data_IF_646184150841
#
_entry.id   IF_646184150841
#
_cell.length_a   1.000
_cell.length_b   1.000
_cell.length_c   1.000
_cell.angle_alpha   90.00
_cell.angle_beta   90.00
_cell.angle_gamma   90.00
#
_symmetry.space_group_name_H-M   'P 1'
#
loop_
_entity.id
_entity.type
_entity.pdbx_description
1 polymer ?
#
# COMPACT_ATOMS: atom_id res chain seq x y z
N UNK A 1 4.13 18.64 -3.84
CA UNK A 1 5.39 18.50 -5.16
C UNK A 1 4.62 17.31 -6.17
N UNK A 2 4.65 17.72 -7.32
CA UNK A 2 3.95 16.97 -7.91
C UNK A 2 5.11 15.84 -8.74
N UNK A 3 4.97 14.95 -8.29
CA UNK A 3 5.74 13.32 -8.52
C UNK A 3 4.88 12.59 -10.04
N UNK A 4 3.78 13.07 -10.67
CA UNK A 4 3.63 13.57 -11.97
C UNK A 4 4.17 14.19 -12.72
N UNK A 5 5.02 14.90 -12.74
CA UNK A 5 6.47 15.34 -13.74
C UNK A 5 7.36 14.70 -13.16
N UNK A 6 8.00 13.95 -11.80
CA UNK A 6 9.52 13.06 -11.45
C UNK A 6 9.03 11.66 -12.30
N UNK A 7 8.16 11.28 -12.31
CA UNK A 7 8.26 9.42 -12.55
C UNK A 7 7.24 9.23 -13.68
N UNK A 8 7.35 7.89 -14.35
CA UNK A 8 6.35 7.54 -15.48
C UNK A 8 6.57 6.20 -15.17
N UNK A 9 5.70 5.23 -15.95
CA UNK A 9 5.92 3.66 -15.74
C UNK A 9 6.63 3.37 -16.47
N UNK A 10 8.00 3.97 -17.21
CA UNK A 10 9.29 3.39 -17.17
C UNK A 10 10.33 3.08 -16.01
N UNK A 11 10.44 4.04 -15.27
CA UNK A 11 10.76 3.77 -14.22
C UNK A 11 10.42 2.61 -13.18
N UNK A 12 9.93 2.07 -13.53
CA UNK A 12 9.36 0.67 -12.71
C UNK A 12 9.41 -0.86 -13.75
N UNK A 13 9.73 -1.86 -13.42
CA UNK A 13 9.79 -3.14 -13.79
C UNK A 13 8.98 -4.01 -12.70
N UNK A 14 8.11 -4.31 -13.82
CA UNK A 14 7.34 -5.63 -13.11
C UNK A 14 7.63 -7.03 -13.57
N UNK A 15 7.62 -8.01 -12.60
CA UNK A 15 7.88 -9.34 -13.04
C UNK A 15 7.06 -10.65 -12.13
N UNK A 16 6.61 -11.20 -12.68
CA UNK A 16 6.28 -12.34 -12.30
C UNK A 16 7.12 -13.68 -11.74
N UNK A 17 7.20 -14.19 -10.63
CA UNK A 17 8.14 -15.20 -10.63
C UNK A 17 7.49 -16.50 -11.14
N UNK A 18 8.21 -17.03 -11.49
CA UNK A 18 7.48 -18.83 -11.79
C UNK A 18 8.55 -19.78 -12.05
N UNK A 19 8.58 -20.75 -10.33
CA UNK A 19 10.07 -21.93 -10.00
C UNK A 19 11.67 -21.01 -10.30
N UNK A 20 11.84 -21.22 -12.19
CA UNK A 20 13.49 -21.23 -12.91
C UNK A 20 13.54 -19.71 -13.42
N UNK A 21 12.14 -18.88 -13.68
CA UNK A 21 12.03 -17.81 -14.55
C UNK A 21 11.29 -17.06 -14.65
N UNK A 22 12.02 -14.99 -14.49
CA UNK A 22 10.83 -13.87 -13.90
C UNK A 22 10.61 -13.72 -15.71
N UNK A 23 8.78 -13.51 -15.62
CA UNK A 23 8.35 -13.05 -16.74
C UNK A 23 8.41 -11.25 -16.33
N UNK A 24 8.95 -10.80 -17.45
CA UNK A 24 8.89 -9.71 -17.14
C UNK A 24 7.14 -9.07 -17.95
N UNK A 25 6.40 -8.31 -16.90
CA UNK A 25 5.19 -7.78 -16.84
C UNK A 25 5.14 -6.69 -17.84
N UNK A 26 4.10 -5.87 -18.31
CA UNK A 26 3.32 -4.78 -18.52
C UNK A 26 2.98 -4.01 -17.47
N UNK A 27 2.23 -3.14 -16.92
CA UNK A 27 1.69 -2.98 -16.28
C UNK A 27 0.35 -2.94 -16.09
N UNK A 28 -0.38 -3.37 -16.91
CA UNK A 28 -1.94 -3.68 -17.09
C UNK A 28 -1.85 -5.25 -17.13
N UNK A 29 -0.59 -6.46 -16.83
CA UNK A 29 -0.91 -7.72 -16.64
C UNK A 29 -0.06 -7.59 -15.10
N UNK A 30 0.54 -6.43 -14.63
CA UNK A 30 1.05 -6.62 -12.86
C UNK A 30 -0.75 -6.51 -12.54
N UNK A 31 -1.25 -5.60 -12.53
CA UNK A 31 -2.51 -4.63 -12.07
C UNK A 31 -3.88 -5.15 -13.20
N UNK A 32 -4.46 -5.99 -13.18
CA UNK A 32 -5.12 -6.56 -14.11
C UNK A 32 -6.55 -5.81 -13.73
N UNK A 33 -7.18 -5.13 -14.67
CA UNK A 33 -8.20 -4.04 -14.80
C UNK A 33 -8.30 -2.81 -13.60
N UNK A 34 -6.99 -2.74 -13.65
CA UNK A 34 -7.12 -1.04 -13.18
C UNK A 34 -7.71 0.10 -13.78
N UNK A 35 -8.22 0.50 -12.72
CA UNK A 35 -9.02 1.88 -13.32
C UNK A 35 -8.39 3.16 -12.24
N UNK A 36 -8.48 4.51 -13.31
CA UNK A 36 -8.15 5.26 -12.40
C UNK A 36 -8.79 5.60 -11.57
N UNK A 37 -10.31 5.31 -11.34
CA UNK A 37 -10.92 5.73 -10.16
C UNK A 37 -11.05 4.56 -9.12
N UNK A 38 -10.74 3.14 -9.36
CA UNK A 38 -9.86 2.68 -8.15
C UNK A 38 -9.55 3.08 -6.52
N UNK A 39 -9.79 2.61 -5.71
CA UNK A 39 -9.90 2.86 -3.93
C UNK A 39 -9.22 1.88 -4.02
N UNK A 40 -7.54 2.49 -3.77
CA UNK A 40 -6.81 1.18 -3.39
C UNK A 40 -6.51 1.33 -1.49
N UNK A 41 -6.71 0.70 -0.69
CA UNK A 41 -6.58 0.51 0.59
C UNK A 41 -4.82 -0.01 1.00
N UNK A 42 -3.99 0.87 1.77
CA UNK A 42 -2.82 0.25 1.72
C UNK A 42 -3.14 0.13 3.73
N UNK A 43 -2.74 -1.02 4.10
CA UNK A 43 -2.67 -1.46 5.30
C UNK A 43 -1.62 -1.27 6.12
N UNK A 44 -1.20 -0.53 7.16
CA UNK A 44 0.10 -0.28 7.66
C UNK A 44 -0.02 -0.54 9.21
N UNK A 45 -0.13 -1.64 10.46
CA UNK A 45 -0.78 -1.74 11.78
C UNK A 45 1.14 -0.95 11.82
N UNK A 46 1.60 -1.11 11.64
CA UNK A 46 3.12 -0.17 12.28
C UNK A 46 3.40 1.29 10.92
N UNK A 47 3.44 2.58 11.37
CA UNK A 47 3.79 3.32 10.13
C UNK A 47 4.80 3.03 9.04
N UNK A 48 5.87 2.62 9.46
CA UNK A 48 7.32 2.85 8.92
C UNK A 48 6.84 1.04 8.07
N UNK A 49 6.52 0.16 8.54
CA UNK A 49 6.33 -1.35 7.90
C UNK A 49 5.45 -1.44 6.04
N UNK A 50 4.68 -0.25 6.03
CA UNK A 50 3.70 -0.06 4.70
C UNK A 50 4.44 0.88 3.73
N UNK A 51 5.01 1.90 4.47
CA UNK A 51 6.35 2.78 3.58
C UNK A 51 7.29 1.95 2.68
N UNK A 52 8.07 0.95 3.85
CA UNK A 52 8.79 0.01 3.16
C UNK A 52 8.25 -0.86 2.18
N UNK A 53 7.42 -1.63 2.59
CA UNK A 53 6.92 -2.58 1.97
C UNK A 53 6.06 -2.20 0.59
N UNK A 54 5.33 -1.37 0.78
CA UNK A 54 4.34 -0.80 -0.56
C UNK A 54 5.13 0.23 -1.21
N UNK A 55 6.01 0.99 -0.90
CA UNK A 55 6.48 2.32 -2.15
C UNK A 55 6.22 2.00 -3.50
N UNK A 56 6.87 1.06 -4.07
CA UNK A 56 7.07 0.35 -5.33
C UNK A 56 5.76 0.22 -6.33
N UNK A 57 4.46 -0.27 -5.29
CA UNK A 57 3.57 -0.34 -5.40
C UNK A 57 2.73 0.52 -5.68
N UNK A 58 2.74 1.49 -4.75
CA UNK A 58 2.27 2.47 -4.59
C UNK A 58 2.59 3.90 -5.50
N UNK A 59 3.62 4.09 -5.60
CA UNK A 59 3.87 4.84 -7.14
C UNK A 59 3.83 4.27 -8.20
N UNK A 60 4.05 3.01 -8.35
CA UNK A 60 3.89 2.32 -10.15
C UNK A 60 2.19 2.33 -10.14
N UNK A 61 1.41 2.26 -9.29
CA UNK A 61 -0.26 2.78 -9.58
C UNK A 61 -0.41 3.97 -9.62
N UNK A 62 0.23 5.32 -8.75
CA UNK A 62 0.08 6.48 -8.98
C UNK A 62 0.28 6.82 -10.19
N UNK A 63 1.74 6.20 -10.96
CA UNK A 63 2.16 6.51 -12.70
C UNK A 63 0.95 6.10 -13.07
N UNK A 64 0.52 5.03 -13.39
CA UNK A 64 -0.53 4.25 -13.90
C UNK A 64 -1.60 5.26 -14.11
N UNK A 65 -2.26 5.76 -12.91
CA UNK A 65 -3.31 7.23 -12.92
C UNK A 65 -2.41 7.98 -13.60
N UNK A 66 -1.52 8.68 -13.09
CA UNK A 66 -1.08 9.57 -14.18
C UNK A 66 -0.99 9.96 -15.42
N UNK A 67 -0.51 8.25 -16.19
CA UNK A 67 -0.68 8.01 -17.35
C UNK A 67 -1.66 8.10 -18.12
N UNK A 68 -2.65 7.94 -17.80
CA UNK A 68 -3.87 7.97 -17.78
C UNK A 68 -4.55 9.40 -17.77
N UNK A 69 -4.23 10.56 -17.14
CA UNK A 69 -4.42 11.80 -17.12
C UNK A 69 -3.65 12.12 -18.43
N UNK A 70 -2.24 12.31 -18.52
CA UNK A 70 -1.29 12.63 -19.29
C UNK A 70 -1.68 12.27 -20.57
N UNK A 71 -2.59 11.20 -21.17
CA UNK A 71 -2.99 10.56 -22.60
C UNK A 71 -4.20 11.31 -22.78
N UNK A 72 -5.09 11.95 -21.71
CA UNK A 72 -6.38 13.13 -22.00
C UNK A 72 -5.54 14.17 -22.51
N UNK A 73 -4.72 14.59 -22.21
CA UNK A 73 -4.12 16.03 -23.00
C UNK A 73 -4.29 17.02 -21.69
N UNK A 74 -3.70 18.34 -21.46
CA UNK A 74 -4.27 18.95 -20.67
C UNK A 74 -3.74 19.17 -19.59
N UNK A 75 -3.35 19.96 -18.83
CA UNK A 75 -3.18 20.09 -17.23
C UNK A 75 -4.12 19.35 -16.52
N UNK A 76 -4.02 18.93 -15.28
CA UNK A 76 -4.68 18.08 -14.48
C UNK A 76 -4.11 18.31 -13.00
N UNK A 77 -5.00 18.06 -12.33
CA UNK A 77 -5.10 18.89 -10.81
C UNK A 77 -5.39 17.74 -9.84
N UNK A 78 -5.98 16.43 -10.66
CA UNK A 78 -6.20 15.02 -9.69
C UNK A 78 -5.19 14.35 -9.25
N UNK A 79 -5.86 13.89 -7.69
CA UNK A 79 -4.83 12.64 -7.10
C UNK A 79 -5.59 11.11 -7.11
N UNK A 80 -4.76 10.37 -7.56
CA UNK A 80 -5.44 8.80 -7.28
C UNK A 80 -6.09 8.82 -5.65
N UNK A 81 -6.86 7.46 -5.85
CA UNK A 81 -7.69 7.22 -4.92
C UNK A 81 -7.02 6.43 -3.55
N UNK A 82 -5.66 6.94 -3.23
CA UNK A 82 -5.21 6.04 -2.30
C UNK A 82 -5.37 6.24 -0.83
N UNK A 83 -5.36 5.29 0.00
CA UNK A 83 -6.29 5.77 1.16
C UNK A 83 -4.74 4.97 1.93
N UNK A 84 -4.55 5.28 3.13
CA UNK A 84 -3.22 4.10 4.17
C UNK A 84 -4.24 4.32 5.34
N UNK A 85 -3.86 3.51 5.82
CA UNK A 85 -4.48 2.88 7.25
C UNK A 85 -3.61 2.13 7.80
N UNK A 86 -3.28 3.30 9.21
CA UNK A 86 -1.96 3.15 9.73
C UNK A 86 -2.62 2.91 11.29
N UNK A 87 -2.00 2.12 11.71
CA UNK A 87 -2.20 1.32 13.40
C UNK A 87 -2.14 2.39 14.53
N UNK A 88 -3.18 3.03 15.17
CA UNK A 88 -2.82 3.84 15.97
C UNK A 88 -4.37 4.22 16.85
N UNK A 89 -4.47 4.72 17.53
CA UNK A 89 -5.47 5.47 18.39
C UNK A 89 -5.19 6.91 18.93
N UNK A 90 -6.46 7.60 18.55
CA UNK A 90 -6.81 8.53 19.12
C UNK A 90 -4.94 9.96 18.85
N UNK A 91 -4.72 9.66 17.82
CA UNK A 91 -3.15 10.72 17.55
C UNK A 91 -2.49 10.29 17.75
N UNK A 92 -2.49 9.02 18.41
CA UNK A 92 -1.15 8.07 18.57
C UNK A 92 -0.84 6.90 17.76
N UNK A 93 0.43 6.30 17.17
CA UNK A 93 0.27 5.60 15.99
C UNK A 93 1.56 4.98 16.60
N UNK A 94 1.69 3.46 16.58
CA UNK A 94 2.61 2.77 16.53
C UNK A 94 3.63 2.57 15.83
N UNK A 95 4.78 2.78 16.25
CA UNK A 95 6.61 2.13 15.08
C UNK A 95 6.52 0.82 15.86
N UNK A 96 7.97 0.76 15.02
CA UNK A 96 8.69 -0.21 15.56
C UNK A 96 9.28 -0.46 16.94
N UNK A 97 9.18 1.49 16.95
CA UNK A 97 9.98 2.10 18.51
C UNK A 97 9.20 2.00 19.06
N UNK A 98 7.73 1.71 19.25
CA UNK A 98 6.83 1.54 20.41
C UNK A 98 5.63 3.00 20.23
N UNK A 99 4.86 3.42 20.58
CA UNK A 99 3.49 3.84 19.83
C UNK A 99 4.16 5.65 20.26
N UNK A 100 4.24 6.61 19.04
CA UNK A 100 3.95 7.71 18.75
C UNK A 100 3.18 8.79 19.19
N UNK A 101 3.17 10.04 19.20
CA UNK A 101 2.03 11.45 19.09
C UNK A 101 2.87 12.15 17.91
N UNK A 102 1.83 11.79 16.87
CA UNK A 102 2.39 12.67 15.47
C UNK A 102 1.64 13.71 15.68
N UNK A 103 2.16 14.69 14.85
CA UNK A 103 1.53 15.46 14.29
C UNK A 103 0.88 15.37 12.66
N UNK A 104 -0.27 16.07 12.34
CA UNK A 104 -0.64 15.20 10.77
C UNK A 104 0.61 15.68 9.69
N UNK A 105 1.26 16.55 9.57
CA UNK A 105 2.43 16.62 8.79
C UNK A 105 3.14 15.80 8.81
N UNK A 106 3.61 15.20 10.00
CA UNK A 106 4.53 13.98 10.75
C UNK A 106 4.38 12.91 10.21
N UNK A 107 2.94 12.58 10.49
CA UNK A 107 2.03 11.19 10.14
C UNK A 107 2.12 10.74 8.64
N UNK A 108 1.94 12.31 7.86
CA UNK A 108 1.85 11.76 6.24
C UNK A 108 3.19 11.80 5.50
N UNK A 109 4.01 12.59 5.84
CA UNK A 109 5.28 12.52 5.37
C UNK A 109 5.97 11.99 4.31
N UNK A 110 6.08 11.07 5.06
CA UNK A 110 6.35 9.86 3.88
C UNK A 110 5.85 9.69 2.78
N UNK A 111 4.20 9.42 3.32
CA UNK A 111 3.52 8.72 3.00
C UNK A 111 3.08 9.67 1.55
N UNK A 112 2.80 11.05 1.55
CA UNK A 112 2.59 12.42 0.99
C UNK A 112 3.67 12.08 -0.25
N UNK A 113 4.87 11.57 -0.02
CA UNK A 113 5.69 11.82 -0.74
C UNK A 113 5.77 10.60 -1.66
N UNK A 114 5.07 9.49 -1.38
CA UNK A 114 4.52 7.98 -2.19
C UNK A 114 3.45 8.54 -2.94
N UNK A 115 3.02 9.78 -2.81
CA UNK A 115 1.17 9.95 -3.82
C UNK A 115 -0.10 9.75 -2.77
N UNK A 116 0.28 9.65 -1.86
CA UNK A 116 -1.01 9.10 -0.72
C UNK A 116 -1.27 10.41 -0.44
N UNK A 117 -1.91 11.14 -0.69
CA UNK A 117 -2.48 12.75 -0.70
C UNK A 117 -3.84 13.04 -1.21
N UNK A 118 -4.53 13.51 -0.61
CA UNK A 118 -4.42 15.00 0.45
C UNK A 118 -4.35 14.17 1.99
N UNK A 119 -3.84 15.10 2.43
CA UNK A 119 -4.30 14.53 3.98
C UNK A 119 -5.92 13.58 4.84
N UNK A 120 -6.09 13.86 4.36
CA UNK A 120 -7.42 13.33 4.26
C UNK A 120 -7.95 11.82 3.92
N UNK A 121 -6.50 11.32 3.08
CA UNK A 121 -6.55 9.42 2.47
C UNK A 121 -5.32 9.29 3.77
N UNK A 122 -4.55 9.89 4.99
CA UNK A 122 -4.04 9.07 6.26
C UNK A 122 -5.32 8.97 7.16
N UNK A 123 -5.37 7.43 7.72
CA UNK A 123 -6.25 6.95 8.76
C UNK A 123 -5.86 6.61 9.55
N UNK A 124 -5.85 7.28 10.92
CA UNK A 124 -5.46 6.65 11.75
C UNK A 124 -6.66 5.89 12.40
N UNK A 125 -6.25 4.16 12.56
CA UNK A 125 -7.14 3.43 12.76
C UNK A 125 -6.77 2.23 13.57
N UNK A 126 -7.53 1.55 14.58
CA UNK A 126 -7.42 0.46 16.00
C UNK A 126 -6.49 -0.58 14.44
N UNK A 127 -5.50 -1.18 15.60
CA UNK A 127 -4.50 -1.74 14.62
C UNK A 127 -4.73 -3.17 15.02
N UNK A 128 -5.82 -3.52 14.58
CA UNK A 128 -6.18 -4.92 14.89
C UNK A 128 -7.17 -5.22 12.94
N UNK A 129 -7.10 -6.21 12.70
CA UNK A 129 -7.55 -6.54 11.40
C UNK A 129 -8.96 -5.98 10.98
N UNK A 130 -9.49 -6.12 12.28
CA UNK A 130 -11.83 -5.80 12.40
C UNK A 130 -10.80 -4.39 12.01
N UNK A 131 -10.37 -3.62 12.70
CA UNK A 131 -10.43 -2.16 12.37
C UNK A 131 -9.96 -1.46 11.02
N UNK A 132 -8.90 -1.92 10.71
CA UNK A 132 -8.20 -2.04 9.35
C UNK A 132 -9.56 -2.03 8.30
N UNK A 133 -10.02 -3.67 8.14
CA UNK A 133 -11.04 -3.98 7.42
C UNK A 133 -12.51 -2.95 7.53
N UNK A 134 -12.25 -2.31 8.89
CA UNK A 134 -13.68 -1.43 8.74
C UNK A 134 -13.37 -0.31 7.96
N UNK A 135 -12.42 0.21 8.18
CA UNK A 135 -11.48 1.60 7.44
C UNK A 135 -11.88 1.08 5.57
N UNK A 136 -11.16 0.09 5.24
CA UNK A 136 -11.28 -0.09 4.14
C UNK A 136 -12.86 -0.70 3.91
N UNK A 137 -13.74 -0.86 4.33
CA UNK A 137 -15.27 -1.17 3.84
C UNK A 137 -16.04 0.28 3.77
N UNK A 138 -15.73 1.24 5.15
CA UNK A 138 -16.09 2.89 4.66
C UNK A 138 -15.77 3.17 3.94
N UNK A 139 -14.44 3.22 3.57
CA UNK A 139 -14.11 4.13 2.38
C UNK A 139 -14.02 3.21 0.73
N UNK A 140 -15.22 2.40 0.62
CA UNK A 140 -15.54 1.05 -0.04
C UNK A 140 -14.15 0.85 -1.31
N UNK A 141 -12.67 0.57 -0.49
CA UNK A 141 -11.68 0.06 -1.03
C UNK A 141 -11.98 -1.17 -2.21
N UNK A 142 -11.51 -0.82 -3.52
CA UNK A 142 -11.48 -2.36 -4.60
C UNK A 142 -10.47 -2.92 -4.43
N UNK A 143 -9.20 -2.00 -4.47
CA UNK A 143 -7.76 -3.07 -4.29
C UNK A 143 -7.21 -2.86 -2.53
N UNK A 144 -6.88 -3.77 -2.25
CA UNK A 144 -6.25 -3.99 -1.00
C UNK A 144 -4.82 -4.40 -0.70
N UNK A 145 -4.38 -3.29 -0.18
CA UNK A 145 -2.66 -4.12 0.06
C UNK A 145 -2.91 -4.67 1.66
N UNK A 146 -2.21 -5.76 1.91
CA UNK A 146 -2.25 -6.18 3.31
C UNK A 146 -0.71 -6.81 3.91
N UNK A 147 -0.24 -6.66 5.16
CA UNK A 147 0.62 -7.32 5.88
C UNK A 147 0.36 -8.80 5.99
N UNK A 148 1.47 -9.59 4.98
CA UNK A 148 1.10 -11.32 5.68
C UNK A 148 1.04 -11.74 6.62
N UNK A 149 1.52 -11.22 7.41
CA UNK A 149 1.67 -10.99 9.31
C UNK A 149 0.94 -11.00 9.98
N UNK A 150 0.01 -10.18 9.31
CA UNK A 150 -1.32 -9.52 9.76
C UNK A 150 -2.68 -9.94 10.14
N UNK A 151 -2.99 -11.38 10.73
CA UNK A 151 -4.08 -12.33 10.33
C UNK A 151 -5.01 -11.87 11.27
N UNK A 152 -6.25 -12.17 11.36
CA UNK A 152 -6.83 -12.03 12.86
C UNK A 152 -6.69 -13.17 13.76
N UNK A 153 -6.82 -12.95 15.15
CA UNK A 153 -7.06 -13.68 16.13
C UNK A 153 -8.46 -13.66 16.74
N UNK A 154 -8.70 -13.38 18.05
CA UNK A 154 -10.67 -13.40 18.47
C UNK A 154 -10.45 -12.04 18.26
N UNK A 155 -11.80 -11.74 18.07
CA UNK A 155 -12.29 -10.32 17.37
C UNK A 155 -13.75 -10.19 18.54
N UNK A 156 -13.37 -8.95 19.45
CA UNK A 156 -14.43 -8.28 20.52
C UNK A 156 -15.74 -7.52 19.62
N UNK A 157 -15.52 -7.46 19.02
CA UNK A 157 -16.44 -6.83 18.34
C UNK A 157 -16.56 -6.52 16.64
N UNK A 158 -16.94 -7.74 15.91
CA UNK A 158 -16.94 -8.14 14.79
C UNK A 158 -17.85 -7.16 13.81
N UNK A 159 -17.50 -7.01 12.65
CA UNK A 159 -18.18 -6.06 11.30
C UNK A 159 -19.70 -7.10 11.47
N UNK A 160 -20.87 -6.46 11.10
CA UNK A 160 -22.00 -7.20 10.35
C UNK A 160 -21.62 -7.83 9.25
N UNK A 161 -22.35 -9.09 9.06
CA UNK A 161 -22.34 -9.77 7.50
C UNK A 161 -22.92 -9.04 6.31
N UNK A 162 -23.59 -7.72 6.77
CA UNK A 162 -23.27 -6.90 5.66
C UNK A 162 -22.11 -6.10 5.36
N UNK A 163 -21.01 -5.97 5.80
CA UNK A 163 -19.57 -5.30 5.57
C UNK A 163 -19.10 -6.46 4.77
N UNK A 164 -19.02 -8.08 5.29
CA UNK A 164 -18.74 -8.86 4.27
C UNK A 164 -19.19 -9.45 3.41
N UNK A 165 -20.68 -8.51 2.75
CA UNK A 165 -20.86 -8.88 1.68
C UNK A 165 -20.75 -8.08 0.60
N UNK A 166 -20.61 -7.19 1.28
CA UNK A 166 -20.02 -5.40 -0.09
C UNK A 166 -19.05 -5.38 0.13
N UNK A 167 -18.00 -5.65 0.81
CA UNK A 167 -16.37 -5.98 0.54
C UNK A 167 -16.28 -7.24 -0.47
N UNK A 168 -17.12 -8.46 -0.29
CA UNK A 168 -16.69 -9.42 -1.94
C UNK A 168 -17.69 -8.79 -2.50
N UNK A 169 -18.57 -8.00 -2.99
CA UNK A 169 -18.93 -7.68 -4.00
C UNK A 169 -18.16 -6.40 -4.85
N UNK A 170 -16.98 -5.94 -4.14
CA UNK A 170 -16.45 -4.80 -4.59
C UNK A 170 -14.96 -5.34 -4.59
N UNK A 171 -13.99 -5.95 -3.55
CA UNK A 171 -12.91 -6.02 -3.93
C UNK A 171 -12.59 -6.28 -5.18
N UNK A 172 -11.61 -5.83 -5.90
CA UNK A 172 -11.15 -6.49 -7.13
C UNK A 172 -9.83 -7.47 -7.09
N UNK A 173 -8.98 -7.28 -5.89
CA UNK A 173 -7.90 -7.74 -6.00
C UNK A 173 -7.36 -7.28 -4.50
N UNK A 174 -6.47 -8.23 -4.17
CA UNK A 174 -5.64 -8.54 -2.51
C UNK A 174 -4.13 -8.61 -2.62
N UNK A 175 -3.43 -8.10 -2.65
CA UNK A 175 -2.33 -8.36 -2.52
C UNK A 175 -1.57 -8.16 -0.87
N UNK A 176 -1.33 -9.38 -0.31
CA UNK A 176 -0.32 -9.48 0.70
C UNK A 176 1.05 -9.15 0.25
N UNK A 177 1.73 -8.20 1.07
CA UNK A 177 3.36 -7.71 0.93
C UNK A 177 3.86 -8.51 2.28
N UNK A 178 5.27 -7.83 2.80
CA UNK A 178 6.21 -8.79 3.66
C UNK A 178 5.96 -10.19 3.18
N UNK A 179 5.67 -11.06 2.05
CA UNK A 179 5.86 -12.52 1.86
C UNK A 179 6.70 -12.74 1.39
N UNK A 180 7.94 -14.00 2.14
CA UNK A 180 8.42 -15.00 1.34
C UNK A 180 8.48 -15.44 -0.02
N UNK A 181 7.00 -15.85 -0.69
CA UNK A 181 6.56 -16.25 -1.32
C UNK A 181 5.62 -15.41 -2.45
N UNK A 182 6.16 -14.20 -2.20
CA UNK A 182 5.42 -13.26 -3.19
C UNK A 182 5.99 -13.52 -4.85
N UNK A 183 5.11 -13.52 -5.85
CA UNK A 183 5.09 -14.22 -7.09
C UNK A 183 5.19 -12.61 -7.75
N UNK A 184 4.64 -11.88 -7.39
CA UNK A 184 4.75 -10.76 -8.27
C UNK A 184 6.26 -9.37 -7.50
N UNK A 185 7.35 -9.19 -8.28
CA UNK A 185 8.25 -8.49 -7.68
C UNK A 185 8.12 -7.13 -8.55
N UNK A 186 7.89 -6.01 -7.63
CA UNK A 186 7.79 -4.55 -8.92
C UNK A 186 9.50 -3.75 -8.27
N UNK A 187 10.09 -3.65 -8.74
CA UNK A 187 11.53 -2.64 -9.00
C UNK A 187 10.99 -1.33 -9.50
N UNK A 188 11.51 -0.39 -9.01
CA UNK A 188 11.55 1.31 -8.74
C UNK A 188 13.38 1.26 -9.29
N UNK A 189 13.25 2.37 -10.46
CA UNK A 189 14.72 2.42 -10.59
C UNK A 189 14.43 3.97 -10.96
N UNK A 190 15.59 4.31 -11.27
CA UNK A 190 16.13 6.34 -11.61
C UNK A 190 15.37 7.03 -10.72
N UNK A 191 14.60 7.76 -11.27
CA UNK A 191 13.59 8.91 -10.35
C UNK A 191 12.45 8.53 -9.73
N UNK A 192 11.74 7.12 -9.52
CA UNK A 192 11.40 6.46 -8.97
C UNK A 192 11.85 6.07 -7.92
N UNK A 193 13.15 5.45 -7.46
CA UNK A 193 14.27 4.89 -6.71
C UNK A 193 14.38 6.19 -5.57
N UNK A 194 14.34 7.36 -5.87
CA UNK A 194 15.29 8.41 -5.38
C UNK A 194 13.70 9.12 -4.63
N UNK A 195 12.27 9.12 -5.54
CA UNK A 195 11.37 9.51 -4.57
C UNK A 195 11.36 8.46 -3.44
N UNK A 196 10.78 7.44 -3.49
CA UNK A 196 11.15 6.49 -2.66
C UNK A 196 12.00 6.97 -1.46
N UNK A 197 13.47 6.72 -1.60
CA UNK A 197 14.26 6.78 -0.56
C UNK A 197 14.20 8.20 0.19
N UNK A 198 13.63 9.25 -0.64
CA UNK A 198 13.34 10.51 0.03
C UNK A 198 12.05 10.54 0.74
N UNK A 199 10.97 9.46 0.60
CA UNK A 199 10.20 9.23 1.85
C UNK A 199 10.83 8.20 2.47
N UNK A 200 11.80 7.77 2.62
CA UNK A 200 12.18 6.89 3.80
C UNK A 200 13.01 8.13 4.78
N UNK A 201 13.48 8.68 4.37
CA UNK A 201 13.93 9.75 4.73
C UNK A 201 12.72 10.95 5.82
N UNK A 202 11.84 10.64 5.16
CA UNK A 202 10.92 11.23 6.02
C UNK A 202 10.45 10.55 7.09
N UNK A 203 10.50 9.26 7.63
CA UNK A 203 10.06 8.51 8.24
C UNK A 203 10.52 9.34 9.93
N UNK A 204 9.87 8.73 10.50
CA UNK A 204 10.23 9.95 11.95
C UNK A 204 11.49 8.87 12.61
N UNK A 205 12.60 9.76 13.30
CA UNK A 205 13.28 9.58 13.78
C UNK A 205 13.48 8.04 14.47
N UNK A 206 14.29 6.99 14.26
CA UNK A 206 14.62 5.72 14.97
C UNK A 206 13.36 4.59 14.17
N UNK A 207 12.40 4.39 13.17
CA UNK A 207 12.19 4.05 12.57
C UNK A 207 12.77 3.11 10.98
N UNK A 208 14.04 3.92 10.69
CA UNK A 208 14.75 3.50 9.91
C UNK A 208 14.80 2.15 9.99
N UNK A 209 15.03 1.34 9.05
CA UNK A 209 15.71 0.33 8.96
C UNK A 209 17.36 0.37 9.37
N UNK A 210 18.19 -0.66 10.12
CA UNK A 210 19.16 -0.66 11.02
C UNK A 210 19.72 -0.78 9.44
N UNK A 211 20.38 0.75 8.83
CA UNK A 211 21.22 0.56 7.56
C UNK A 211 22.35 -0.11 7.93
N UNK A 212 22.84 -1.18 7.15
CA UNK A 212 24.22 -1.19 7.04
C UNK A 212 24.36 -0.61 5.66
N UNK A 213 25.18 0.27 5.48
CA UNK A 213 25.69 1.66 5.24
C UNK A 213 26.32 0.76 3.33
N UNK A 214 26.70 -0.38 4.05
CA UNK A 214 27.36 -1.25 3.09
C UNK A 214 26.42 -1.98 1.71
N UNK A 215 24.89 -2.27 2.42
CA UNK A 215 24.48 -2.19 1.64
C UNK A 215 23.58 -1.26 0.55
N UNK A 216 23.51 0.16 0.79
CA UNK A 216 23.13 1.15 0.29
C UNK A 216 23.25 1.33 -1.22
N UNK A 217 25.12 1.21 -0.97
CA UNK A 217 25.97 1.84 -2.45
C UNK A 217 25.54 0.37 -3.54
N UNK A 218 25.13 -0.89 -3.21
CA UNK A 218 25.26 -2.05 -4.47
C UNK A 218 24.12 -2.13 -4.72
N UNK A 219 22.73 -1.15 -4.55
CA UNK A 219 21.62 -2.08 -4.78
C UNK A 219 20.70 -0.73 -5.50
N UNK A 220 20.52 -0.45 -7.06
CA UNK A 220 20.32 0.94 -7.83
C UNK A 220 18.88 0.68 -7.72
N UNK A 221 17.97 -0.19 -6.91
CA UNK A 221 17.46 -0.65 -7.19
C UNK A 221 15.71 -0.82 -5.76
N UNK A 222 14.79 -0.04 -5.43
CA UNK A 222 14.06 -0.99 -4.35
C UNK A 222 12.75 -2.17 -5.41
N UNK A 223 13.10 -2.97 -4.21
CA UNK A 223 12.50 -4.22 -4.44
C UNK A 223 11.20 -5.05 -3.97
N UNK A 224 10.12 -4.49 -4.29
CA UNK A 224 8.71 -4.97 -3.05
C UNK A 224 8.13 -6.13 -3.63
N UNK A 225 8.09 -7.12 -2.80
CA UNK A 225 7.68 -8.45 -3.33
C UNK A 225 6.01 -8.54 -2.39
N UNK A 226 4.81 -8.83 -3.51
CA UNK A 226 3.31 -9.14 -3.41
C UNK A 226 3.16 -10.90 -4.22
N UNK A 227 2.40 -10.74 -2.73
CA UNK A 227 1.08 -11.92 -3.39
C UNK A 227 -0.06 -11.74 -3.63
N UNK A 228 -0.46 -12.29 -4.65
CA UNK A 228 -2.02 -12.19 -5.16
C UNK A 228 -2.46 -12.75 -4.22
N UNK A 229 -3.72 -12.62 -3.92
CA UNK A 229 -4.61 -13.67 -3.88
C UNK A 229 -5.81 -13.13 -4.07
N UNK A 230 -6.75 -14.26 -3.85
CA UNK A 230 -8.64 -13.83 -4.60
C UNK A 230 -9.02 -13.00 -3.60
N UNK A 231 -10.05 -12.13 -3.64
CA UNK A 231 -10.59 -11.82 -3.05
C UNK A 231 -11.68 -12.43 -1.65
N UNK A 232 -12.53 -13.70 -2.40
CA UNK A 232 -12.79 -14.55 -1.42
C UNK A 232 -11.97 -15.19 -0.72
N UNK A 233 -10.57 -15.96 -0.81
CA UNK A 233 -10.09 -16.40 0.09
C UNK A 233 -9.42 -15.28 0.89
N UNK A 234 -8.93 -14.07 0.78
CA UNK A 234 -8.94 -13.04 1.77
C UNK A 234 -10.07 -12.92 2.66
N UNK A 235 -10.95 -12.98 2.61
CA UNK A 235 -12.30 -12.31 3.01
C UNK A 235 -12.55 -14.19 4.19
N UNK A 236 -12.19 -15.27 3.97
CA UNK A 236 -12.24 -16.18 4.37
C UNK A 236 -10.98 -16.07 5.51
N UNK A 237 -9.82 -16.25 5.03
CA UNK A 237 -8.69 -15.62 6.29
C UNK A 237 -9.24 -15.04 7.45
N UNK A 238 -10.16 -13.97 6.52
CA UNK A 238 -10.66 -12.62 7.44
C UNK A 238 -11.74 -13.00 8.56
N UNK A 239 -12.36 -14.21 8.20
CA UNK A 239 -14.07 -14.41 8.41
C UNK A 239 -14.55 -14.64 10.30
N UNK A 240 -12.95 -14.49 11.02
CA UNK A 240 -13.65 -14.43 12.00
C UNK A 240 -13.93 -13.15 12.91
N UNK A 241 -13.39 -11.58 11.75
CA UNK A 241 -13.68 -10.41 11.83
C UNK A 241 -15.10 -9.91 11.53
N UNK A 242 -15.76 -11.20 11.48
CA UNK A 242 -17.80 -10.51 10.98
C UNK A 242 -18.33 -11.45 11.46
N UNK A 243 -19.85 -11.03 11.81
CA UNK A 243 -20.67 -11.85 12.25
C UNK A 243 -21.30 -12.58 11.28
N UNK A 244 -21.33 -14.12 11.87
CA UNK A 244 -22.01 -15.08 11.47
C UNK A 244 -23.16 -14.75 11.01
N UNK A 245 -23.66 -15.16 9.15
CA UNK A 245 -24.90 -14.80 8.50
C UNK A 245 -26.12 -15.60 8.49
#
# INVERSE_FOLDING_TARGET
>A
MHTSERITQADFVYRRRQDTKAEVLSFTEAYPDYHPQDRVGLVSPRLEDGVFGLAGAVLGLATGFYDCLRSQGGEFFNYPQHHVFIGGREGRVHTRNGDRDLSIPELGSAWGWLDVWPETNWHICPATPAGMIEAAFRLQVNRLFWPVSFMPGTVDEPLSHYAYRLLRGRLKSVWYYNCEDGNLEVRASGSAADVIRESLERLPGGCAESNNEMDKASRPWTVNRFRSVEPEAFLEDMSVCFTDG
#
